data_IF_013419783287
#
_entry.id   IF_013419783287
#
_cell.length_a   1.000
_cell.length_b   1.000
_cell.length_c   1.000
_cell.angle_alpha   90.00
_cell.angle_beta   90.00
_cell.angle_gamma   90.00
#
_symmetry.space_group_name_H-M   'P 1'
#
loop_
_entity.id
_entity.type
_entity.pdbx_description
1 polymer ?
#
# COMPACT_ATOMS: atom_id res chain seq x y z
N UNK A 1 -21.01 -15.59 8.04
CA UNK A 1 -19.86 -15.27 7.16
C UNK A 1 -20.06 -14.91 5.63
N UNK A 2 -19.49 -13.66 5.10
CA UNK A 2 -19.96 -13.63 3.68
C UNK A 2 -18.75 -15.00 3.56
N UNK A 3 -19.34 -15.08 1.57
CA UNK A 3 -18.91 -16.27 1.05
C UNK A 3 -17.43 -15.57 0.08
N UNK A 4 -16.95 -16.58 -0.21
CA UNK A 4 -15.74 -16.11 -1.38
C UNK A 4 -16.04 -15.03 -2.26
N UNK A 5 -17.39 -15.08 -2.90
CA UNK A 5 -17.49 -14.23 -4.28
C UNK A 5 -17.88 -12.65 -3.42
N UNK A 6 -18.52 -12.76 -2.37
CA UNK A 6 -19.09 -11.48 -1.12
C UNK A 6 -18.05 -10.51 -1.24
N UNK A 7 -16.55 -11.77 -0.83
CA UNK A 7 -15.55 -11.04 -0.72
C UNK A 7 -14.79 -10.02 -1.35
N UNK A 8 -14.90 -10.86 -2.65
CA UNK A 8 -13.86 -10.40 -4.28
C UNK A 8 -14.87 -9.25 -4.59
N UNK A 9 -16.55 -9.06 -4.25
CA UNK A 9 -17.51 -8.36 -4.88
C UNK A 9 -16.63 -6.96 -3.74
N UNK A 10 -16.67 -7.04 -3.06
CA UNK A 10 -16.70 -5.76 -1.52
C UNK A 10 -14.65 -5.09 -2.14
N UNK A 11 -14.43 -6.09 -2.20
CA UNK A 11 -12.89 -5.53 -2.62
C UNK A 11 -12.72 -4.82 -3.76
N UNK A 12 -13.61 -5.40 -4.90
CA UNK A 12 -13.37 -4.67 -6.31
C UNK A 12 -14.12 -3.71 -6.38
N UNK A 13 -15.14 -3.29 -5.45
CA UNK A 13 -15.96 -1.93 -5.24
C UNK A 13 -15.15 -1.05 -4.93
N UNK A 14 -14.38 -1.36 -3.62
CA UNK A 14 -13.65 -0.80 -3.14
C UNK A 14 -12.09 -0.45 -3.99
N UNK A 15 -11.69 -1.02 -4.85
CA UNK A 15 -11.02 -0.39 -5.16
C UNK A 15 -11.62 0.43 -6.73
N UNK A 16 -12.34 0.40 -7.05
CA UNK A 16 -13.26 1.06 -8.14
C UNK A 16 -13.54 2.63 -7.70
N UNK A 17 -14.06 2.71 -6.44
CA UNK A 17 -14.45 4.03 -5.65
C UNK A 17 -13.17 4.43 -5.19
N UNK A 18 -11.64 4.12 -5.14
CA UNK A 18 -10.57 4.65 -5.33
C UNK A 18 -9.72 4.47 -6.38
N UNK A 19 -10.24 4.49 -7.07
CA UNK A 19 -9.72 4.37 -9.00
C UNK A 19 -8.91 5.33 -8.75
N UNK A 20 -9.35 6.67 -9.27
CA UNK A 20 -8.64 7.62 -9.33
C UNK A 20 -7.35 8.19 -8.22
N UNK A 21 -7.80 8.04 -6.92
CA UNK A 21 -6.39 8.10 -5.73
C UNK A 21 -5.56 7.07 -5.98
N UNK A 22 -5.69 5.66 -6.36
CA UNK A 22 -4.82 4.81 -6.82
C UNK A 22 -4.48 4.92 -8.14
N UNK A 23 -4.75 5.88 -8.95
CA UNK A 23 -4.21 6.01 -10.38
C UNK A 23 -3.23 7.37 -9.94
N UNK A 24 -3.62 8.43 -9.13
CA UNK A 24 -2.96 9.81 -9.17
C UNK A 24 -1.97 9.36 -8.58
N UNK A 25 -1.93 8.80 -7.50
CA UNK A 25 -0.60 8.19 -6.68
C UNK A 25 0.30 7.59 -7.48
N UNK A 26 0.26 6.54 -8.79
CA UNK A 26 0.78 5.58 -9.70
C UNK A 26 1.55 6.75 -10.23
N UNK A 27 0.54 8.01 -10.86
CA UNK A 27 1.31 9.14 -12.12
C UNK A 27 2.08 9.74 -10.99
N UNK A 28 2.21 10.23 -9.75
CA UNK A 28 2.83 11.01 -9.12
C UNK A 28 4.10 10.33 -8.84
N UNK A 29 4.20 8.98 -8.73
CA UNK A 29 5.63 8.45 -8.69
C UNK A 29 6.42 8.12 -9.84
N UNK A 30 5.27 8.10 -11.21
CA UNK A 30 5.81 7.93 -12.60
C UNK A 30 6.51 9.56 -13.34
N UNK A 31 5.59 10.50 -12.42
CA UNK A 31 6.17 11.40 -13.27
C UNK A 31 7.66 12.26 -12.21
N UNK A 32 8.19 11.72 -10.96
CA UNK A 32 9.12 11.71 -10.04
C UNK A 32 9.72 10.28 -9.90
N UNK A 33 10.59 10.18 -11.16
CA UNK A 33 11.38 9.17 -10.67
C UNK A 33 12.49 9.24 -10.06
N UNK A 34 13.13 8.43 -9.34
CA UNK A 34 14.33 8.67 -8.41
C UNK A 34 15.23 7.44 -8.74
N UNK A 35 16.44 7.82 -8.60
CA UNK A 35 16.98 6.68 -8.64
C UNK A 35 17.22 5.50 -7.04
N UNK A 36 17.32 4.60 -7.24
CA UNK A 36 17.96 3.46 -6.46
C UNK A 36 18.41 3.96 -5.31
N UNK A 37 17.97 3.39 -3.78
CA UNK A 37 18.80 4.07 -2.58
C UNK A 37 18.34 5.22 -2.35
N UNK A 38 17.66 6.67 -3.08
CA UNK A 38 17.25 7.72 -3.09
C UNK A 38 16.18 8.10 -3.92
N UNK A 39 15.18 7.15 -3.59
CA UNK A 39 13.86 7.19 -3.15
C UNK A 39 12.96 7.93 -2.15
N UNK A 40 13.49 8.96 -1.83
CA UNK A 40 13.05 9.69 -0.72
C UNK A 40 12.09 10.37 -1.16
N UNK A 41 11.55 10.68 -1.90
CA UNK A 41 10.14 11.12 -2.31
C UNK A 41 8.83 10.03 -2.25
N UNK A 42 9.11 9.18 -2.99
CA UNK A 42 8.38 7.97 -3.21
C UNK A 42 8.31 7.26 -1.97
N UNK A 43 9.47 7.37 -1.16
CA UNK A 43 9.10 6.83 0.11
C UNK A 43 8.09 7.48 1.42
N UNK A 44 8.27 9.10 0.85
CA UNK A 44 7.69 9.93 1.92
C UNK A 44 6.15 9.61 1.67
N UNK A 45 5.71 9.83 0.36
CA UNK A 45 4.89 9.26 -0.48
C UNK A 45 3.89 8.45 0.20
N UNK A 46 4.79 7.06 0.31
CA UNK A 46 4.11 5.77 0.67
C UNK A 46 3.92 5.63 2.20
N UNK A 47 4.79 6.66 3.25
CA UNK A 47 4.59 6.49 4.62
C UNK A 47 3.63 7.76 4.89
N UNK A 48 3.07 8.82 4.09
CA UNK A 48 2.16 9.41 4.06
C UNK A 48 0.92 8.77 3.94
N UNK A 49 0.59 8.10 3.35
CA UNK A 49 -0.42 7.22 2.48
C UNK A 49 -0.77 6.05 3.54
N UNK A 50 0.24 5.02 3.95
CA UNK A 50 0.22 4.25 5.32
C UNK A 50 -0.45 5.16 6.85
N UNK A 51 -0.03 6.03 6.78
CA UNK A 51 -0.37 7.25 8.44
C UNK A 51 -1.95 7.56 7.92
N UNK A 52 -2.08 7.85 6.41
CA UNK A 52 -3.14 8.87 6.36
C UNK A 52 -4.60 6.91 6.37
N UNK A 53 -4.03 5.88 6.10
CA UNK A 53 -4.77 4.83 6.46
C UNK A 53 -5.10 3.95 7.42
N UNK A 54 -4.06 4.55 8.63
CA UNK A 54 -4.05 3.82 10.26
C UNK A 54 -3.73 2.94 9.70
N UNK A 55 -2.47 2.74 9.21
CA UNK A 55 -2.10 1.27 8.86
C UNK A 55 -0.35 1.41 9.14
N UNK A 56 -0.17 0.72 10.27
CA UNK A 56 1.45 0.32 11.26
C UNK A 56 2.26 0.60 9.66
N UNK A 57 3.49 1.00 10.08
CA UNK A 57 4.58 0.49 8.87
C UNK A 57 5.92 1.20 9.93
N UNK A 58 7.21 0.52 9.15
CA UNK A 58 8.49 0.94 9.58
C UNK A 58 9.33 1.41 8.13
N UNK A 59 9.36 2.18 8.16
CA UNK A 59 10.87 3.13 6.67
C UNK A 59 12.09 2.38 7.36
N UNK A 60 12.84 3.25 6.40
CA UNK A 60 14.02 2.83 6.34
C UNK A 60 14.67 1.65 6.53
N UNK A 61 14.14 0.40 5.84
CA UNK A 61 14.60 -0.70 5.76
C UNK A 61 15.47 -0.80 4.17
N UNK A 62 16.21 -0.94 3.83
CA UNK A 62 17.28 -0.99 3.09
C UNK A 62 17.22 0.63 2.38
N UNK A 63 17.13 1.49 3.08
CA UNK A 63 17.67 2.60 3.73
C UNK A 63 16.07 3.90 3.09
N UNK A 64 15.52 3.43 1.99
CA UNK A 64 14.39 4.25 1.81
C UNK A 64 13.17 2.99 1.67
N UNK A 65 13.02 1.55 1.85
CA UNK A 65 12.59 0.82 2.05
C UNK A 65 11.05 0.76 3.09
N UNK A 66 9.74 0.76 2.58
CA UNK A 66 8.93 0.76 3.93
C UNK A 66 8.44 -0.57 3.87
N UNK A 67 7.80 -1.08 5.13
CA UNK A 67 7.06 -2.14 5.73
C UNK A 67 5.72 -1.65 5.86
N UNK A 68 4.74 -1.69 5.93
CA UNK A 68 2.92 -1.42 6.33
C UNK A 68 2.93 -3.27 6.99
N UNK A 69 2.01 -3.05 7.95
CA UNK A 69 1.18 -4.67 8.46
C UNK A 69 -0.29 -4.26 8.66
N UNK A 70 -0.92 -5.15 8.13
CA UNK A 70 -2.42 -5.17 8.21
C UNK A 70 -2.35 -6.36 9.05
N UNK A 71 -2.84 -6.04 10.47
CA UNK A 71 -3.45 -6.97 11.27
C UNK A 71 -5.00 -7.80 10.89
N UNK A 72 -5.22 -9.02 10.86
CA UNK A 72 -6.73 -9.30 10.47
C UNK A 72 -7.45 -9.75 11.95
N UNK A 73 -8.31 -10.37 12.17
CA UNK A 73 -9.19 -9.90 12.91
C UNK A 73 -9.17 -11.33 14.10
N UNK A 74 -8.23 -12.87 13.43
CA UNK A 74 -7.99 -13.77 14.39
C UNK A 74 -6.47 -13.92 13.66
N UNK A 75 -6.28 -15.08 14.37
CA UNK A 75 -4.65 -15.97 14.13
C UNK A 75 -4.73 -16.35 12.81
N UNK A 76 -3.61 -16.56 11.82
CA UNK A 76 -3.68 -17.40 10.77
C UNK A 76 -2.42 -17.38 10.11
N UNK A 77 -2.30 -17.17 8.87
CA UNK A 77 -0.90 -17.28 8.30
C UNK A 77 -0.65 -15.46 7.98
N UNK A 78 0.42 -15.57 7.32
CA UNK A 78 0.93 -13.77 7.09
C UNK A 78 1.26 -13.70 5.33
N UNK A 79 0.93 -13.29 4.75
CA UNK A 79 1.04 -12.71 3.16
C UNK A 79 1.72 -11.93 3.56
N UNK A 80 2.76 -11.73 2.45
CA UNK A 80 3.91 -10.25 1.70
C UNK A 80 2.87 -10.04 0.79
N UNK A 81 3.05 -8.67 0.35
CA UNK A 81 3.15 -8.42 -1.32
C UNK A 81 4.10 -7.39 -1.37
N UNK A 82 4.98 -7.50 -2.12
CA UNK A 82 5.88 -6.82 -2.57
C UNK A 82 5.63 -6.09 -3.78
N UNK A 83 5.88 -4.54 -3.48
CA UNK A 83 5.57 -3.66 -4.81
C UNK A 83 7.31 -3.02 -4.75
N UNK A 84 7.30 -2.56 -6.12
CA UNK A 84 8.98 -2.13 -6.79
C UNK A 84 8.26 -1.19 -7.59
#
# INVERSE_FOLDING_TARGET
>A
MPSKEDLKRLAFQAIDDRADEIVGLAQTILKNPEPGFRETKTSHLITSKFAELSIPFRGGMAITGVRGELTGGTAGPTLAILGE
#
